data_IF_804430973999
#
_entry.id   IF_804430973999
#
_cell.length_a   1.000
_cell.length_b   1.000
_cell.length_c   1.000
_cell.angle_alpha   90.00
_cell.angle_beta   90.00
_cell.angle_gamma   90.00
#
_symmetry.space_group_name_H-M   'P 1'
#
loop_
_entity.id
_entity.type
_entity.pdbx_description
1 polymer ?
#
# COMPACT_ATOMS: atom_id res chain seq x y z
N UNK A 1 -4.37 9.24 -21.46
CA UNK A 1 -5.28 7.98 -21.11
C UNK A 1 -4.34 6.83 -20.44
N UNK A 2 -3.77 7.04 -20.41
CA UNK A 2 -2.77 5.79 -20.20
C UNK A 2 -1.84 6.00 -18.35
N UNK A 3 -1.56 7.34 -18.56
CA UNK A 3 -1.71 7.52 -17.21
C UNK A 3 -2.81 8.08 -16.05
N UNK A 4 -3.46 8.43 -16.39
CA UNK A 4 -5.07 8.12 -15.65
C UNK A 4 -5.17 6.46 -15.13
N UNK A 5 -5.08 5.74 -16.32
CA UNK A 5 -5.51 4.21 -15.96
C UNK A 5 -4.62 3.95 -15.05
N UNK A 6 -3.15 4.38 -14.34
CA UNK A 6 -1.89 4.22 -13.77
C UNK A 6 -2.30 4.59 -12.44
N UNK A 7 -3.06 5.56 -12.44
CA UNK A 7 -3.28 6.15 -11.81
C UNK A 7 -4.32 5.74 -10.35
N UNK A 8 -5.41 5.33 -11.29
CA UNK A 8 -6.50 4.23 -10.59
C UNK A 8 -6.05 2.82 -10.56
N UNK A 9 -5.13 2.48 -11.03
CA UNK A 9 -4.24 0.85 -10.91
C UNK A 9 -3.96 1.23 -9.28
N UNK A 10 -2.57 2.09 -9.60
CA UNK A 10 -2.33 2.47 -8.34
C UNK A 10 -3.22 2.49 -7.02
N UNK A 11 -4.22 3.61 -6.90
CA UNK A 11 -4.61 4.02 -5.51
C UNK A 11 -5.31 2.60 -5.18
N UNK A 12 -6.08 1.80 -6.13
CA UNK A 12 -7.19 0.97 -5.94
C UNK A 12 -6.01 -0.17 -5.15
N UNK A 13 -4.69 -0.84 -6.14
CA UNK A 13 -3.78 -1.56 -4.93
C UNK A 13 -3.41 -0.89 -3.41
N UNK A 14 -3.40 0.41 -3.77
CA UNK A 14 -2.77 1.08 -2.33
C UNK A 14 -3.89 0.94 -1.08
N UNK A 15 -5.12 1.44 -1.64
CA UNK A 15 -6.16 1.15 -0.98
C UNK A 15 -5.98 -0.97 -0.35
N UNK A 16 -6.51 -1.37 -1.20
CA UNK A 16 -6.37 -2.85 -1.06
C UNK A 16 -5.70 -3.28 0.28
N UNK A 17 -4.39 -2.84 0.07
CA UNK A 17 -3.07 -2.61 1.22
C UNK A 17 -3.00 -2.42 2.38
N UNK A 18 -3.31 -1.19 2.37
CA UNK A 18 -3.93 -0.23 3.70
C UNK A 18 -5.07 -1.36 4.75
N UNK A 19 -6.05 -1.75 3.73
CA UNK A 19 -7.08 -2.82 4.41
C UNK A 19 -6.76 -4.20 4.80
N UNK A 20 -5.76 -5.04 4.34
CA UNK A 20 -4.93 -5.74 4.88
C UNK A 20 -3.89 -5.67 5.78
N UNK A 21 -3.20 -4.62 5.69
CA UNK A 21 -2.21 -4.32 6.69
C UNK A 21 -2.88 -3.66 8.08
N UNK A 22 -3.86 -2.93 8.19
CA UNK A 22 -4.92 -2.52 9.30
C UNK A 22 -5.55 -3.52 9.71
N UNK A 23 -6.37 -4.19 9.02
CA UNK A 23 -7.45 -5.68 9.35
C UNK A 23 -6.93 -7.31 9.21
N UNK A 24 -6.16 -6.85 7.83
CA UNK A 24 -6.10 -8.40 7.50
C UNK A 24 -5.48 -9.14 8.47
N UNK A 25 -3.91 -8.65 9.16
CA UNK A 25 -3.27 -9.20 9.77
C UNK A 25 -4.45 -9.66 11.25
N UNK A 26 -5.20 -8.61 11.43
CA UNK A 26 -6.13 -9.03 12.91
C UNK A 26 -7.55 -9.93 12.65
N UNK A 27 -7.75 -10.12 11.38
CA UNK A 27 -8.96 -10.95 10.85
C UNK A 27 -8.14 -12.09 10.79
N UNK A 28 -7.05 -12.35 9.89
CA UNK A 28 -6.41 -14.08 10.11
C UNK A 28 -5.77 -14.60 11.54
N UNK A 29 -5.33 -13.59 12.52
CA UNK A 29 -5.04 -13.58 13.93
C UNK A 29 -6.39 -14.25 14.60
N UNK A 30 -7.56 -13.63 14.51
CA UNK A 30 -8.51 -13.93 15.16
C UNK A 30 -9.22 -15.10 14.74
N UNK A 31 -9.07 -15.38 13.22
CA UNK A 31 -9.81 -16.57 12.64
C UNK A 31 -9.49 -17.91 12.67
N UNK A 32 -8.14 -18.32 13.18
CA UNK A 32 -7.04 -19.29 13.15
C UNK A 32 -7.33 -19.08 15.09
N UNK A 33 -7.26 -20.70 15.43
CA UNK A 33 -6.81 -20.62 16.84
C UNK A 33 -5.73 -21.03 17.37
N UNK A 34 -4.87 -19.95 17.51
CA UNK A 34 -3.59 -19.27 18.03
C UNK A 34 -3.98 -19.09 19.79
N UNK A 35 -4.87 -20.02 20.33
CA UNK A 35 -5.03 -20.16 21.49
C UNK A 35 -3.89 -21.21 21.96
N UNK A 36 -3.08 -20.48 23.39
CA UNK A 36 -2.37 -21.21 23.98
C UNK A 36 -0.55 -20.92 23.62
N UNK A 37 -0.64 -19.74 22.48
CA UNK A 37 0.30 -19.88 21.71
C UNK A 37 1.07 -18.20 22.38
N UNK A 38 2.10 -18.48 23.56
CA UNK A 38 2.78 -17.12 24.48
C UNK A 38 3.76 -17.02 23.39
N UNK A 39 4.17 -15.90 22.94
CA UNK A 39 5.44 -14.83 23.28
C UNK A 39 5.84 -14.39 24.51
N UNK A 40 6.78 -14.20 24.90
CA UNK A 40 7.38 -13.82 26.26
C UNK A 40 6.55 -13.56 26.90
N UNK A 41 5.61 -14.76 27.25
CA UNK A 41 4.15 -14.68 27.75
C UNK A 41 3.14 -13.70 28.39
N UNK A 42 3.20 -13.11 26.29
CA UNK A 42 1.40 -12.75 26.38
C UNK A 42 1.14 -13.59 25.04
N UNK A 43 0.02 -13.44 24.57
CA UNK A 43 -0.74 -13.71 23.64
C UNK A 43 -0.41 -13.72 22.38
N UNK A 44 0.12 -14.36 21.19
CA UNK A 44 0.86 -14.08 20.02
C UNK A 44 -0.66 -13.32 19.25
N UNK A 45 -1.64 -13.91 19.25
CA UNK A 45 -2.91 -13.28 18.55
C UNK A 45 -3.38 -12.12 18.77
N UNK A 46 -2.52 -11.03 19.82
CA UNK A 46 -2.59 -9.59 19.97
C UNK A 46 -1.50 -9.02 19.63
N UNK A 47 -0.31 -9.67 19.85
CA UNK A 47 1.35 -8.90 19.55
C UNK A 47 1.54 -8.99 18.12
N UNK A 48 1.30 -9.97 17.14
CA UNK A 48 1.47 -9.65 15.89
C UNK A 48 0.55 -8.96 15.15
N UNK A 49 -0.63 -8.89 15.85
CA UNK A 49 -1.70 -7.73 14.67
C UNK A 49 -1.79 -6.25 14.78
N UNK A 50 -0.62 -5.88 15.97
CA UNK A 50 -0.50 -4.84 16.74
C UNK A 50 0.65 -4.29 16.12
N UNK A 51 1.78 -5.09 15.85
CA UNK A 51 2.98 -4.76 15.34
C UNK A 51 2.56 -4.53 13.35
N UNK A 52 2.01 -5.40 13.07
CA UNK A 52 1.80 -5.44 12.08
C UNK A 52 0.91 -4.31 11.58
N UNK A 53 -0.22 -3.67 12.39
CA UNK A 53 -0.92 -2.93 11.99
C UNK A 53 0.00 -1.54 12.37
N UNK A 54 0.50 -1.47 13.49
CA UNK A 54 1.27 -0.01 14.02
C UNK A 54 2.57 0.31 12.63
N UNK A 55 3.24 -0.24 12.76
CA UNK A 55 4.92 -0.52 11.96
C UNK A 55 4.32 -1.02 9.97
N UNK A 56 3.39 -1.79 9.45
CA UNK A 56 3.14 -2.19 8.66
C UNK A 56 2.47 -0.82 7.73
N UNK A 57 1.47 -0.48 8.72
CA UNK A 57 0.86 0.87 8.40
C UNK A 57 1.98 1.91 7.58
N UNK A 58 2.37 2.26 8.91
CA UNK A 58 3.55 3.29 9.19
C UNK A 58 4.75 3.01 7.65
N UNK A 59 4.89 1.71 7.49
CA UNK A 59 5.62 1.37 6.07
C UNK A 59 5.04 1.06 4.92
N UNK A 60 3.86 1.56 4.93
CA UNK A 60 3.09 1.44 3.85
C UNK A 60 2.63 2.74 2.86
N UNK A 61 3.11 3.63 4.25
CA UNK A 61 2.51 5.34 4.14
C UNK A 61 3.70 5.77 3.50
N UNK A 62 5.29 5.11 3.81
CA UNK A 62 6.26 5.68 3.11
C UNK A 62 6.45 5.35 1.62
N UNK A 63 6.28 3.98 1.58
CA UNK A 63 6.24 3.31 0.39
C UNK A 63 5.05 4.11 -0.85
N UNK A 64 3.92 4.42 0.02
CA UNK A 64 2.65 4.92 -1.12
C UNK A 64 3.35 6.50 -1.35
N UNK A 65 3.68 7.19 -0.51
CA UNK A 65 4.32 8.26 -0.90
C UNK A 65 5.30 8.41 -1.98
N UNK A 66 6.51 7.91 -1.78
CA UNK A 66 7.54 7.67 -2.81
C UNK A 66 6.99 7.15 -3.68
N UNK A 67 5.68 5.98 -4.01
CA UNK A 67 5.27 5.39 -5.52
C UNK A 67 4.64 6.42 -6.16
N UNK A 68 3.76 7.15 -5.08
CA UNK A 68 3.19 8.53 -5.33
C UNK A 68 3.65 9.52 -6.74
N UNK A 69 5.06 10.18 -5.69
CA UNK A 69 5.64 11.17 -6.25
C UNK A 69 6.13 10.52 -7.54
N UNK A 70 6.59 9.39 -8.10
CA UNK A 70 7.42 9.07 -9.20
C UNK A 70 6.04 8.13 -10.14
N UNK A 71 5.27 8.27 -9.76
CA UNK A 71 3.53 8.13 -10.50
C UNK A 71 3.23 9.57 -11.50
N UNK A 72 3.70 11.02 -10.22
CA UNK A 72 3.38 12.19 -10.67
C UNK A 72 4.43 12.22 -12.23
N UNK A 73 5.62 12.14 -11.38
CA UNK A 73 6.54 12.45 -12.35
C UNK A 73 6.15 11.70 -13.92
N UNK A 74 5.99 10.71 -13.71
CA UNK A 74 5.67 9.86 -14.95
C UNK A 74 4.45 10.41 -15.54
N UNK A 75 3.62 10.78 -15.11
CA UNK A 75 2.69 11.61 -15.96
C UNK A 75 2.92 13.08 -16.26
N UNK A 76 3.84 13.89 -15.93
CA UNK A 76 4.21 15.07 -16.11
C UNK A 76 5.02 14.61 -17.75
N UNK A 77 5.97 13.89 -17.49
CA UNK A 77 6.75 13.36 -18.80
C UNK A 77 5.85 13.16 -19.46
N UNK A 78 4.86 12.07 -19.46
CA UNK A 78 3.89 11.57 -20.65
C UNK A 78 3.93 12.82 -21.47
N UNK A 79 2.54 13.73 -20.54
CA UNK A 79 2.18 15.01 -21.10
C UNK A 79 3.21 15.76 -21.82
N UNK A 80 4.00 15.98 -21.12
CA UNK A 80 4.86 17.26 -22.17
C UNK A 80 5.78 16.17 -23.56
N UNK A 81 6.02 15.14 -23.29
CA UNK A 81 6.58 14.36 -24.57
C UNK A 81 5.34 14.06 -25.74
N UNK A 82 4.34 14.41 -25.04
CA UNK A 82 3.18 14.60 -26.19
C UNK A 82 2.99 15.44 -26.48
N UNK A 83 3.37 16.59 -25.75
CA UNK A 83 2.98 18.37 -26.50
C UNK A 83 4.49 18.38 -27.72
N UNK A 84 5.24 18.17 -27.03
CA UNK A 84 6.49 18.48 -28.04
C UNK A 84 6.47 17.40 -29.08
N UNK A 85 5.45 16.88 -29.39
CA UNK A 85 5.52 15.80 -30.38
C UNK A 85 4.36 16.71 -31.62
N UNK A 86 3.71 17.35 -30.93
CA UNK A 86 2.76 17.97 -31.78
C UNK A 86 3.23 19.14 -32.40
N UNK A 87 4.12 19.64 -31.60
CA UNK A 87 4.94 20.74 -32.14
C UNK A 87 6.06 20.92 -33.28
N UNK A 88 6.45 19.28 -33.82
CA UNK A 88 7.30 19.22 -34.60
C UNK A 88 6.50 17.86 -35.68
N UNK A 89 5.47 18.07 -35.80
CA UNK A 89 4.97 17.34 -36.70
C UNK A 89 3.59 18.69 -37.93
#
# INVERSE_FOLDING_TARGET
MKAYKKEVKFTFWMVLAFIAFGNGFGIMFSMFPFDGVLLFGFPIRYIIPIIFGWFGVYFLTILAGRMGNRLDDEIVQEIEGTESRKEVG
#
